data_IF_700482524513
#
_entry.id   IF_700482524513
#
_cell.length_a   1.000
_cell.length_b   1.000
_cell.length_c   1.000
_cell.angle_alpha   90.00
_cell.angle_beta   90.00
_cell.angle_gamma   90.00
#
_symmetry.space_group_name_H-M   'P 1'
#
loop_
_entity.id
_entity.type
_entity.pdbx_description
1 polymer ?
#
# COMPACT_ATOMS: atom_id res chain seq x y z
N UNK A 1 -6.88 67.45 -0.06
CA UNK A 1 -7.55 66.83 -0.18
C UNK A 1 -6.87 65.97 -1.04
N UNK A 2 -6.68 64.85 -0.32
CA UNK A 2 -5.91 63.78 -0.55
C UNK A 2 -7.03 62.30 -1.79
N UNK A 3 -7.00 62.45 -3.22
CA UNK A 3 -7.64 61.66 -3.49
C UNK A 3 -7.65 60.26 -2.98
N UNK A 4 -8.65 59.46 -2.95
CA UNK A 4 -8.50 57.77 -3.00
C UNK A 4 -8.50 57.39 -4.80
N UNK A 5 -7.27 57.00 -5.04
CA UNK A 5 -7.14 55.90 -6.37
C UNK A 5 -7.84 54.29 -6.28
N UNK A 6 -8.32 54.53 -6.86
CA UNK A 6 -9.33 53.40 -7.07
C UNK A 6 -8.51 52.15 -7.33
N UNK A 7 -9.29 51.40 -6.20
CA UNK A 7 -8.49 50.07 -5.72
C UNK A 7 -8.98 49.48 -7.32
N UNK A 8 -7.64 48.66 -8.17
CA UNK A 8 -7.74 47.12 -9.10
C UNK A 8 -7.86 46.00 -8.25
N UNK A 9 -9.27 46.23 -7.77
CA UNK A 9 -9.58 44.57 -7.36
C UNK A 9 -10.10 44.03 -8.72
N UNK A 10 -9.39 43.34 -9.56
CA UNK A 10 -9.59 41.72 -10.06
C UNK A 10 -10.86 40.97 -9.16
N UNK A 11 -11.58 41.12 -8.71
CA UNK A 11 -12.77 40.18 -7.87
C UNK A 11 -12.81 38.67 -8.78
N UNK A 12 -12.92 38.88 -9.89
CA UNK A 12 -13.47 37.10 -10.61
C UNK A 12 -12.26 36.68 -10.49
N UNK A 13 -10.62 37.22 -11.23
CA UNK A 13 -9.70 36.81 -10.63
C UNK A 13 -9.32 36.32 -9.79
N UNK A 14 -9.51 36.83 -8.60
CA UNK A 14 -9.44 36.55 -6.70
C UNK A 14 -10.15 35.59 -6.92
N UNK A 15 -11.48 35.57 -7.12
CA UNK A 15 -12.27 34.16 -6.45
C UNK A 15 -11.66 32.81 -7.33
N UNK A 16 -11.21 33.13 -8.36
CA UNK A 16 -11.02 31.90 -9.45
C UNK A 16 -9.50 31.42 -9.03
N UNK A 17 -8.50 32.29 -8.41
CA UNK A 17 -7.20 32.04 -7.55
C UNK A 17 -7.73 31.06 -6.44
N UNK A 18 -8.85 31.95 -5.77
CA UNK A 18 -8.82 30.89 -4.49
C UNK A 18 -9.77 29.84 -4.54
N UNK A 19 -10.34 29.42 -5.59
CA UNK A 19 -11.44 27.84 -5.94
C UNK A 19 -9.95 27.33 -6.38
N UNK A 20 -9.11 27.63 -7.21
CA UNK A 20 -7.64 26.47 -7.68
C UNK A 20 -6.85 26.71 -6.08
N UNK A 21 -6.35 28.06 -5.28
CA UNK A 21 -5.54 27.11 -4.32
C UNK A 21 -6.32 26.53 -3.09
N UNK A 22 -7.96 26.38 -2.76
CA UNK A 22 -8.29 25.73 -2.11
C UNK A 22 -8.59 23.66 -2.40
N UNK A 23 -8.74 23.93 -3.79
CA UNK A 23 -8.75 22.46 -4.26
C UNK A 23 -6.92 22.14 -3.69
N UNK A 24 -6.35 22.56 -4.31
CA UNK A 24 -4.67 22.09 -4.29
C UNK A 24 -4.61 21.98 -2.70
N UNK A 25 -4.88 22.70 -1.68
CA UNK A 25 -5.26 22.27 -0.12
C UNK A 25 -6.01 20.83 0.12
N UNK A 26 -7.10 20.44 -0.49
CA UNK A 26 -7.98 19.38 -0.34
C UNK A 26 -7.16 18.43 -0.69
N UNK A 27 -6.31 18.34 -2.09
CA UNK A 27 -5.55 17.61 -2.63
C UNK A 27 -4.24 16.97 -1.43
N UNK A 28 -4.04 18.01 -0.99
CA UNK A 28 -2.40 17.71 -0.32
C UNK A 28 -3.48 17.38 0.84
N UNK A 29 -4.43 17.36 1.57
CA UNK A 29 -4.58 17.10 2.60
C UNK A 29 -5.36 15.12 2.97
N UNK A 30 -5.52 15.27 1.36
CA UNK A 30 -5.92 13.90 1.06
C UNK A 30 -5.00 12.93 1.48
N UNK A 31 -3.41 13.27 0.32
CA UNK A 31 -1.97 12.96 -0.11
C UNK A 31 -1.45 12.57 1.31
N UNK A 32 -1.86 14.08 2.16
CA UNK A 32 -1.11 13.57 3.57
C UNK A 32 -1.90 12.51 4.33
N UNK A 33 -2.98 12.19 4.33
CA UNK A 33 -3.81 11.20 5.05
C UNK A 33 -3.85 9.80 4.48
N UNK A 34 -3.65 9.68 3.30
CA UNK A 34 -3.02 8.87 2.57
C UNK A 34 -1.65 8.20 2.58
N UNK A 35 -0.68 8.80 2.85
CA UNK A 35 0.47 8.86 3.31
C UNK A 35 0.65 8.46 4.21
N UNK A 36 -0.17 8.59 5.24
CA UNK A 36 0.42 8.51 6.46
C UNK A 36 -0.64 7.04 7.11
N UNK A 37 -1.39 6.48 6.57
CA UNK A 37 -1.71 5.22 6.47
C UNK A 37 -1.35 4.56 5.88
N UNK A 38 -0.59 5.04 4.81
CA UNK A 38 0.66 4.16 4.01
C UNK A 38 1.51 3.65 4.99
N UNK A 39 2.53 4.63 6.01
CA UNK A 39 3.25 4.59 6.80
C UNK A 39 3.00 3.83 7.82
N UNK A 40 2.07 3.97 8.44
CA UNK A 40 1.45 3.02 9.20
C UNK A 40 1.41 1.72 8.91
N UNK A 41 1.20 1.19 7.96
CA UNK A 41 0.70 -0.13 7.04
C UNK A 41 2.17 -0.34 6.94
N UNK A 42 2.81 0.08 6.86
CA UNK A 42 3.91 0.22 6.35
C UNK A 42 4.90 -0.42 7.54
N UNK A 43 5.08 0.55 8.54
CA UNK A 43 5.70 0.25 9.90
C UNK A 43 5.06 -1.03 10.43
N UNK A 44 3.42 -1.53 10.32
CA UNK A 44 3.30 -2.18 10.90
C UNK A 44 3.64 -4.01 10.07
N UNK A 45 3.81 -3.71 9.17
CA UNK A 45 4.17 -4.83 7.95
C UNK A 45 5.50 -5.12 8.30
N UNK A 46 6.27 -3.81 8.73
CA UNK A 46 7.92 -3.98 8.77
C UNK A 46 7.69 -4.54 10.19
N UNK A 47 7.19 -4.12 11.02
CA UNK A 47 7.32 -4.91 12.62
C UNK A 47 7.12 -6.31 12.56
N UNK A 48 6.22 -6.89 11.56
CA UNK A 48 5.99 -8.15 11.46
C UNK A 48 6.57 -8.71 10.59
N UNK A 49 7.06 -8.55 9.51
CA UNK A 49 8.09 -8.82 8.82
C UNK A 49 9.69 -8.64 9.64
N UNK A 50 9.95 -7.83 10.66
CA UNK A 50 11.08 -7.83 11.14
C UNK A 50 11.05 -9.17 12.52
N UNK A 51 10.11 -10.05 12.90
CA UNK A 51 9.59 -10.46 14.18
C UNK A 51 9.61 -11.79 13.16
N UNK A 52 8.93 -11.85 11.55
CA UNK A 52 8.51 -12.99 11.66
C UNK A 52 9.72 -13.52 10.22
N UNK A 53 10.58 -12.81 9.61
CA UNK A 53 11.03 -13.06 7.97
C UNK A 53 10.00 -13.52 7.08
N UNK A 54 9.84 -13.86 6.21
CA UNK A 54 9.67 -14.91 5.08
C UNK A 54 10.22 -16.00 5.26
N UNK A 55 9.84 -16.84 5.74
CA UNK A 55 10.15 -18.15 5.97
C UNK A 55 9.16 -19.10 5.01
N UNK A 56 10.29 -19.62 4.02
CA UNK A 56 9.53 -20.80 2.89
C UNK A 56 9.57 -22.04 3.73
N UNK A 57 7.93 -22.47 3.86
CA UNK A 57 7.81 -23.85 4.76
C UNK A 57 8.64 -24.83 3.68
N UNK A 58 9.17 -25.50 3.60
CA UNK A 58 10.03 -26.83 2.95
C UNK A 58 8.96 -27.98 2.79
N UNK A 59 8.74 -28.55 4.27
CA UNK A 59 7.67 -29.81 4.59
C UNK A 59 7.31 -29.53 5.99
N UNK A 60 5.97 -30.55 5.91
CA UNK A 60 5.30 -30.45 7.25
C UNK A 60 5.37 -32.08 7.31
N UNK A 61 5.65 -32.81 8.55
CA UNK A 61 5.39 -33.84 8.88
C UNK A 61 4.16 -34.10 9.89
N UNK A 62 3.59 -35.31 9.70
CA UNK A 62 2.48 -35.62 10.42
C UNK A 62 2.41 -35.88 11.66
N UNK A 63 3.44 -35.49 12.46
CA UNK A 63 3.57 -35.33 13.87
C UNK A 63 3.48 -33.69 14.09
N UNK A 64 3.23 -33.01 13.34
CA UNK A 64 3.12 -31.15 13.81
C UNK A 64 4.51 -30.68 13.65
N UNK A 65 5.57 -31.17 13.26
CA UNK A 65 6.89 -30.74 13.33
C UNK A 65 7.26 -30.49 11.48
N UNK A 66 7.23 -28.73 11.63
CA UNK A 66 7.44 -28.09 10.29
C UNK A 66 8.71 -27.49 9.96
N UNK A 67 9.34 -28.01 8.86
CA UNK A 67 10.67 -27.34 8.33
C UNK A 67 10.72 -26.41 7.71
N UNK A 68 11.45 -25.94 8.28
CA UNK A 68 11.42 -23.93 7.86
C UNK A 68 12.56 -23.79 7.21
N UNK A 69 12.44 -23.49 5.78
CA UNK A 69 13.58 -22.67 4.98
C UNK A 69 13.86 -21.67 5.12
N UNK A 70 15.03 -21.08 5.58
CA UNK A 70 15.57 -19.83 6.04
C UNK A 70 16.01 -19.23 4.49
N UNK A 71 15.76 -18.55 4.01
CA UNK A 71 16.57 -17.87 2.26
C UNK A 71 17.85 -16.72 2.48
N UNK A 72 18.30 -16.57 3.99
CA UNK A 72 19.02 -15.74 4.44
C UNK A 72 20.46 -16.71 4.88
N UNK A 73 20.29 -17.50 4.91
CA UNK A 73 21.50 -18.66 4.96
C UNK A 73 21.64 -20.28 4.42
N UNK A 74 20.98 -20.07 3.37
CA UNK A 74 20.37 -21.57 3.12
C UNK A 74 20.56 -22.74 3.85
N UNK A 75 19.85 -22.51 4.85
CA UNK A 75 19.59 -23.38 5.99
C UNK A 75 18.05 -23.88 7.00
N UNK A 76 17.92 -24.99 6.82
CA UNK A 76 16.58 -25.64 6.81
C UNK A 76 16.67 -25.89 8.61
N UNK A 77 15.57 -25.16 9.11
CA UNK A 77 15.15 -25.58 10.74
C UNK A 77 13.83 -26.05 10.71
N UNK A 78 13.89 -26.93 12.12
CA UNK A 78 12.54 -27.69 12.69
C UNK A 78 11.97 -26.80 14.00
N UNK A 79 10.79 -26.37 13.29
CA UNK A 79 9.92 -25.53 14.08
C UNK A 79 8.97 -26.60 14.90
N UNK A 80 8.11 -26.52 16.10
CA UNK A 80 6.90 -26.94 16.29
C UNK A 80 5.68 -25.86 15.34
N UNK A 81 4.87 -26.84 14.47
CA UNK A 81 4.10 -26.28 13.68
C UNK A 81 2.75 -25.33 14.14
N UNK A 82 2.48 -25.87 15.74
CA UNK A 82 1.83 -24.70 16.14
C UNK A 82 2.18 -23.68 16.32
N UNK A 83 3.25 -22.97 16.40
CA UNK A 83 3.78 -21.66 16.48
C UNK A 83 4.03 -21.39 15.14
N UNK A 84 3.59 -21.35 13.88
CA UNK A 84 3.30 -21.07 12.40
C UNK A 84 1.99 -20.59 12.18
N UNK A 85 2.09 -19.32 11.64
CA UNK A 85 1.12 -18.46 11.27
C UNK A 85 1.09 -18.80 9.70
N UNK A 86 -0.18 -19.61 9.24
CA UNK A 86 -0.22 -19.61 7.56
C UNK A 86 -0.40 -18.24 6.77
N UNK A 87 0.62 -18.00 6.50
CA UNK A 87 0.83 -16.70 5.28
C UNK A 87 -0.59 -16.75 4.13
N UNK A 88 -1.36 -16.27 4.30
CA UNK A 88 -2.40 -16.03 3.33
C UNK A 88 -2.22 -14.99 2.48
N UNK A 89 -1.65 -15.37 0.97
CA UNK A 89 -1.17 -14.00 0.15
C UNK A 89 -2.53 -13.48 -0.30
N UNK A 90 -2.58 -12.34 -0.06
CA UNK A 90 -4.11 -11.44 -0.51
C UNK A 90 -4.12 -11.66 -1.85
N UNK A 91 -5.00 -11.91 -2.62
CA UNK A 91 -5.55 -11.93 -4.15
C UNK A 91 -5.06 -10.50 -4.44
N UNK A 92 -4.50 -10.74 -5.60
CA UNK A 92 -4.12 -9.43 -6.31
C UNK A 92 -5.03 -9.62 -7.47
N UNK A 93 -6.07 -9.12 -7.42
CA UNK A 93 -6.92 -8.64 -8.43
C UNK A 93 -6.07 -7.90 -9.79
N UNK A 94 -5.14 -7.54 -9.77
CA UNK A 94 -4.22 -7.47 -10.49
C UNK A 94 -3.50 -8.19 -11.93
N UNK A 95 -3.04 -9.67 -11.20
CA UNK A 95 -2.55 -10.27 -12.00
C UNK A 95 -3.20 -11.32 -13.16
N UNK A 96 -4.68 -11.31 -12.95
CA UNK A 96 -5.63 -12.00 -14.21
C UNK A 96 -6.06 -11.03 -14.85
N UNK A 97 -4.75 -10.64 -15.99
CA UNK A 97 -5.09 -10.66 -17.63
C UNK A 97 -5.58 -11.76 -18.16
N UNK A 98 -6.84 -12.56 -17.76
CA UNK A 98 -7.27 -13.01 -18.80
C UNK A 98 -7.07 -12.96 -20.23
N UNK A 99 -6.23 -13.74 -20.91
CA UNK A 99 -6.56 -13.63 -22.21
C UNK A 99 -7.73 -13.87 -22.57
N UNK A 100 -8.76 -12.81 -23.58
CA UNK A 100 -9.98 -13.43 -23.72
C UNK A 100 -9.36 -13.52 -25.01
N UNK A 101 -9.54 -15.05 -25.22
CA UNK A 101 -9.67 -15.89 -26.59
C UNK A 101 -10.83 -15.58 -27.08
N UNK A 102 -10.84 -14.73 -28.16
CA UNK A 102 -12.40 -14.71 -29.02
C UNK A 102 -12.90 -16.07 -29.58
N UNK A 103 -13.86 -15.91 -29.50
CA UNK A 103 -15.02 -17.23 -29.81
C UNK A 103 -15.13 -17.16 -31.43
N UNK A 104 -14.56 -18.56 -31.74
CA UNK A 104 -14.92 -18.67 -32.71
C UNK A 104 -15.92 -18.81 -34.12
N UNK A 105 -16.16 -17.79 -34.65
CA UNK A 105 -16.89 -17.47 -35.69
C UNK A 105 -17.35 -19.15 -36.13
N UNK A 106 -18.49 -19.88 -36.08
CA UNK A 106 -19.28 -20.50 -36.80
C UNK A 106 -19.60 -19.90 -37.69
#
# INVERSE_FOLDING_TARGET
MVGIKKLNMDLTRAGLKRCLDLNELEEMRNDAYLNSKIAKERLKNGMINWWMGPFLIHEVHPNGVVEVFNPKGNQTFKVNGHRLKPFIEPYNADKEEINLLEPQKL
#
